data_IF_775436023133
#
_entry.id   IF_775436023133
#
_cell.length_a   1.000
_cell.length_b   1.000
_cell.length_c   1.000
_cell.angle_alpha   90.00
_cell.angle_beta   90.00
_cell.angle_gamma   90.00
#
_symmetry.space_group_name_H-M   'P 1'
#
loop_
_entity.id
_entity.type
_entity.pdbx_description
1 polymer ?
#
# COMPACT_ATOMS: atom_id res chain seq x y z
N UNK A 1 -22.02 -4.27 -10.48
CA UNK A 1 -22.53 -4.35 -11.88
C UNK A 1 -21.60 -3.01 -12.79
N UNK A 2 -22.81 -2.96 -13.87
CA UNK A 2 -21.77 -2.46 -15.16
C UNK A 2 -21.90 -0.83 -14.84
N UNK A 3 -23.09 -0.11 -14.58
CA UNK A 3 -23.19 1.20 -14.32
C UNK A 3 -22.61 1.53 -13.17
N UNK A 4 -21.84 0.84 -11.95
CA UNK A 4 -21.16 1.60 -11.41
C UNK A 4 -19.54 2.04 -11.70
N UNK A 5 -19.11 0.48 -12.63
CA UNK A 5 -18.10 0.50 -13.59
C UNK A 5 -17.94 1.52 -14.17
N UNK A 6 -18.84 2.60 -15.28
CA UNK A 6 -19.53 2.98 -15.82
C UNK A 6 -19.40 4.37 -15.08
N UNK A 7 -19.22 4.63 -13.72
CA UNK A 7 -19.15 5.67 -13.03
C UNK A 7 -18.02 5.68 -11.91
N UNK A 8 -17.23 4.72 -12.43
CA UNK A 8 -15.89 4.74 -11.59
C UNK A 8 -15.18 5.77 -10.85
N UNK A 9 -15.00 6.91 -12.30
CA UNK A 9 -14.31 7.76 -11.90
C UNK A 9 -15.44 8.96 -10.58
N UNK A 10 -16.40 8.99 -11.13
CA UNK A 10 -16.98 9.70 -9.68
C UNK A 10 -17.38 9.20 -8.58
N UNK A 11 -17.74 7.59 -8.30
CA UNK A 11 -17.48 6.99 -7.61
C UNK A 11 -16.05 7.32 -6.55
N UNK A 12 -15.08 6.92 -7.14
CA UNK A 12 -13.27 6.95 -6.65
C UNK A 12 -13.67 8.47 -6.25
N UNK A 13 -14.01 9.50 -6.94
CA UNK A 13 -13.70 10.93 -6.35
C UNK A 13 -14.26 11.23 -5.02
N UNK A 14 -15.28 10.75 -4.23
CA UNK A 14 -16.13 10.66 -3.16
C UNK A 14 -15.54 9.40 -2.22
N UNK A 15 -15.50 8.17 -2.66
CA UNK A 15 -15.18 6.97 -1.80
C UNK A 15 -13.78 7.51 -1.35
N UNK A 16 -13.68 6.86 0.01
CA UNK A 16 -12.00 6.57 0.77
C UNK A 16 -11.60 5.45 -0.06
N UNK A 17 -11.96 4.18 -0.29
CA UNK A 17 -11.47 3.68 -1.02
C UNK A 17 -12.51 2.08 -2.00
N UNK A 18 -11.83 1.23 -2.79
CA UNK A 18 -12.57 0.88 -3.52
C UNK A 18 -12.37 -0.72 -3.40
N UNK A 19 -13.30 -1.72 -3.61
CA UNK A 19 -12.88 -2.96 -2.97
C UNK A 19 -13.51 -3.26 -4.92
N UNK A 20 -12.96 -4.11 -4.99
CA UNK A 20 -13.12 -5.20 -6.07
C UNK A 20 -13.57 -6.98 -5.61
N UNK A 21 -14.79 -6.66 -5.60
CA UNK A 21 -15.29 -7.69 -5.03
C UNK A 21 -16.03 -8.73 -6.17
N UNK A 22 -15.19 -9.59 -6.29
CA UNK A 22 -15.19 -10.36 -7.80
C UNK A 22 -16.24 -11.48 -8.25
N UNK A 23 -16.50 -11.96 -7.18
CA UNK A 23 -17.86 -12.68 -6.38
C UNK A 23 -18.79 -12.17 -7.25
N UNK A 24 -19.41 -11.02 -6.77
CA UNK A 24 -20.59 -10.24 -7.12
C UNK A 24 -20.61 -9.53 -8.33
N UNK A 25 -19.40 -8.95 -8.49
CA UNK A 25 -18.86 -8.47 -10.20
C UNK A 25 -19.44 -10.07 -11.14
N UNK A 26 -18.74 -11.09 -11.05
CA UNK A 26 -19.10 -12.41 -11.99
C UNK A 26 -20.57 -12.35 -11.82
N UNK A 27 -21.61 -11.97 -11.50
CA UNK A 27 -22.97 -12.73 -11.04
C UNK A 27 -23.66 -11.18 -11.98
N UNK A 28 -22.93 -10.03 -11.95
CA UNK A 28 -23.73 -8.62 -12.45
C UNK A 28 -23.38 -8.39 -13.89
N UNK A 29 -22.19 -9.14 -14.13
CA UNK A 29 -21.32 -8.96 -15.72
C UNK A 29 -20.91 -10.26 -16.09
N UNK A 30 -20.66 -10.54 -17.54
CA UNK A 30 -20.14 -11.80 -18.10
C UNK A 30 -18.65 -11.84 -17.40
N UNK A 31 -18.32 -13.18 -17.02
CA UNK A 31 -17.02 -13.59 -16.17
C UNK A 31 -16.25 -13.05 -16.85
N UNK A 32 -15.67 -12.93 -18.11
CA UNK A 32 -14.81 -13.28 -19.37
C UNK A 32 -14.05 -11.40 -18.41
N UNK A 33 -15.26 -10.43 -18.35
CA UNK A 33 -14.92 -8.77 -17.91
C UNK A 33 -14.25 -8.81 -16.49
N UNK A 34 -14.31 -9.57 -16.21
CA UNK A 34 -14.13 -9.38 -14.84
C UNK A 34 -12.66 -9.27 -14.39
N UNK A 35 -11.94 -9.85 -15.16
CA UNK A 35 -10.15 -9.54 -14.79
C UNK A 35 -9.97 -7.82 -15.84
N UNK A 36 -10.83 -7.94 -16.72
CA UNK A 36 -10.82 -6.22 -17.16
C UNK A 36 -10.90 -5.55 -16.16
N UNK A 37 -12.26 -5.41 -15.49
CA UNK A 37 -12.46 -4.60 -14.64
C UNK A 37 -11.78 -4.31 -13.61
N UNK A 38 -11.09 -5.62 -13.41
CA UNK A 38 -10.30 -5.46 -11.60
C UNK A 38 -9.18 -4.48 -12.38
N UNK A 39 -8.11 -5.02 -13.40
CA UNK A 39 -7.10 -4.58 -13.61
C UNK A 39 -7.58 -3.26 -14.03
N UNK A 40 -8.54 -2.17 -14.53
CA UNK A 40 -8.92 -0.84 -14.84
C UNK A 40 -9.29 -0.25 -13.08
N UNK A 41 -10.16 -1.08 -12.43
CA UNK A 41 -10.44 0.02 -11.29
C UNK A 41 -8.70 -0.01 -10.52
N UNK A 42 -8.64 -1.04 -10.36
CA UNK A 42 -7.12 -1.34 -9.37
C UNK A 42 -6.19 0.03 -9.93
N UNK A 43 -6.07 -0.04 -11.69
CA UNK A 43 -5.48 1.04 -12.06
C UNK A 43 -5.89 2.81 -11.81
N UNK A 44 -7.18 2.17 -12.06
CA UNK A 44 -8.04 4.35 -11.59
C UNK A 44 -7.29 4.73 -10.39
N UNK A 45 -7.96 3.58 -9.28
CA UNK A 45 -7.82 3.71 -8.13
C UNK A 45 -6.21 3.71 -6.90
N UNK A 46 -5.13 3.19 -7.95
CA UNK A 46 -4.14 3.68 -7.72
C UNK A 46 -3.24 5.41 -8.29
N UNK A 47 -3.90 5.59 -9.54
CA UNK A 47 -3.30 7.01 -10.31
C UNK A 47 -3.94 8.11 -9.21
N UNK A 48 -5.22 7.86 -8.52
CA UNK A 48 -5.49 9.01 -7.31
C UNK A 48 -4.71 8.74 -6.13
N UNK A 49 -4.28 7.60 -6.48
CA UNK A 49 -3.96 7.31 -4.70
C UNK A 49 -4.71 7.24 -3.73
N UNK A 50 -6.04 5.63 -3.88
CA UNK A 50 -6.88 5.80 -3.23
C UNK A 50 -6.45 4.47 -2.74
N UNK A 51 -6.73 3.54 -1.53
CA UNK A 51 -6.88 1.93 -1.48
C UNK A 51 -7.35 1.38 -2.18
N UNK A 52 -6.92 0.20 -2.85
CA UNK A 52 -7.90 -0.80 -3.59
C UNK A 52 -7.50 -2.22 -2.65
N UNK A 53 -9.21 -2.62 -2.60
CA UNK A 53 -8.50 -4.15 -2.14
C UNK A 53 -9.20 -5.23 -3.30
N UNK A 54 -8.91 -6.21 -3.38
CA UNK A 54 -9.22 -7.34 -4.78
C UNK A 54 -9.70 -8.48 -3.42
N UNK A 55 -10.66 -9.06 -3.33
CA UNK A 55 -11.47 -9.51 -2.54
C UNK A 55 -12.25 -11.11 -3.47
N UNK A 56 -12.47 -12.04 -2.76
CA UNK A 56 -13.47 -12.98 -2.86
C UNK A 56 -12.81 -14.21 -3.69
N UNK A 57 -12.91 -15.32 -3.76
CA UNK A 57 -12.26 -16.41 -4.89
C UNK A 57 -10.96 -16.27 -4.67
N UNK A 58 -9.94 -15.71 -3.77
CA UNK A 58 -9.04 -15.90 -3.86
C UNK A 58 -7.71 -17.46 -3.59
N UNK A 59 -8.20 -17.89 -2.78
CA UNK A 59 -7.60 -19.10 -2.04
C UNK A 59 -8.71 -20.14 -1.80
N UNK A 60 -10.05 -20.30 -2.26
CA UNK A 60 -11.41 -20.99 -1.91
C UNK A 60 -11.41 -22.23 -1.94
N UNK A 61 -10.76 -23.25 -2.65
CA UNK A 61 -9.99 -24.58 -2.51
C UNK A 61 -9.45 -24.99 -1.05
N UNK A 62 -8.78 -24.04 -0.19
CA UNK A 62 -8.51 -24.06 1.06
C UNK A 62 -9.31 -24.01 1.78
N UNK A 63 -11.04 -23.41 1.59
CA UNK A 63 -11.74 -23.95 2.66
C UNK A 63 -11.60 -25.35 3.09
N UNK A 64 -11.18 -26.03 2.66
CA UNK A 64 -11.30 -27.63 2.67
C UNK A 64 -10.17 -28.51 2.44
N UNK A 65 -9.19 -27.71 2.12
CA UNK A 65 -7.74 -27.98 1.71
C UNK A 65 -6.62 -27.40 2.46
N UNK A 66 -5.43 -27.80 2.74
CA UNK A 66 -4.04 -27.06 3.54
C UNK A 66 -3.41 -26.28 1.91
N UNK A 67 -3.33 -26.44 1.20
CA UNK A 67 -3.19 -25.92 -0.08
C UNK A 67 -3.87 -25.58 -1.18
N UNK A 68 -3.55 -24.40 -1.60
CA UNK A 68 -4.27 -23.80 -3.07
C UNK A 68 -3.77 -24.84 -4.10
N UNK A 69 -4.71 -24.47 -5.30
CA UNK A 69 -4.73 -24.78 -6.37
C UNK A 69 -3.25 -23.88 -7.28
N UNK A 70 -3.31 -24.29 -8.52
CA UNK A 70 -1.85 -23.58 -8.90
C UNK A 70 -2.83 -22.29 -9.75
N UNK A 71 -3.85 -22.38 -9.92
CA UNK A 71 -4.91 -21.54 -10.58
C UNK A 71 -4.85 -20.13 -9.69
N UNK A 72 -5.03 -20.70 -8.11
CA UNK A 72 -5.33 -19.51 -7.03
C UNK A 72 -4.02 -19.07 -6.71
N UNK A 73 -3.09 -19.70 -6.76
CA UNK A 73 -2.32 -19.15 -6.48
C UNK A 73 -1.10 -17.92 -7.46
N UNK A 74 -1.64 -18.36 -8.71
CA UNK A 74 -1.12 -17.60 -9.83
C UNK A 74 -2.45 -16.83 -9.75
N UNK A 75 -3.73 -16.57 -9.54
CA UNK A 75 -4.62 -15.46 -8.62
C UNK A 75 -4.03 -14.44 -7.94
N UNK A 76 -3.69 -14.65 -6.94
CA UNK A 76 -3.18 -14.10 -5.60
C UNK A 76 -2.00 -13.34 -6.20
N UNK A 77 -1.23 -14.15 -6.91
CA UNK A 77 0.42 -13.28 -7.96
C UNK A 77 0.02 -12.06 -8.53
N UNK A 78 -1.09 -12.65 -9.15
CA UNK A 78 -1.57 -11.07 -10.19
C UNK A 78 -2.40 -10.19 -9.70
N UNK A 79 -2.74 -10.71 -8.55
CA UNK A 79 -3.80 -9.29 -7.79
C UNK A 79 -2.81 -8.17 -6.96
N UNK A 80 -1.19 -8.82 -6.70
CA UNK A 80 -0.01 -8.00 -6.32
C UNK A 80 0.30 -7.57 -7.48
N UNK A 81 0.68 -8.17 -8.51
CA UNK A 81 0.94 -7.96 -9.74
C UNK A 81 0.27 -6.54 -10.28
N UNK A 82 -1.31 -6.51 -10.48
CA UNK A 82 -2.02 -5.83 -11.04
C UNK A 82 -1.85 -4.37 -10.03
N UNK A 83 -1.60 -4.36 -8.09
CA UNK A 83 -1.21 -3.39 -7.51
C UNK A 83 -2.03 -3.19 -6.88
N UNK A 84 -2.96 -4.12 -6.61
CA UNK A 84 -3.86 -3.82 -4.75
C UNK A 84 -2.70 -3.35 -3.93
N UNK A 85 -3.75 -2.30 -2.86
CA UNK A 85 -3.41 -2.32 -1.83
C UNK A 85 -3.33 -3.23 -0.91
N UNK A 86 -4.37 -4.05 -1.16
CA UNK A 86 -4.58 -4.91 -0.23
C UNK A 86 -5.45 -6.05 -1.03
N UNK A 87 -5.32 -7.73 -0.40
CA UNK A 87 -5.79 -8.77 -0.70
C UNK A 87 -6.57 -9.35 0.08
N UNK A 88 -7.79 -10.23 -0.03
CA UNK A 88 -9.00 -10.73 1.32
C UNK A 88 -9.15 -11.70 1.12
N UNK A 89 -8.59 -12.23 1.99
CA UNK A 89 -9.49 -13.83 2.50
C UNK A 89 -10.86 -13.77 2.81
N UNK A 90 -11.95 -14.30 2.22
CA UNK A 90 -13.40 -14.54 3.25
C UNK A 90 -13.53 -16.10 3.60
N UNK A 91 -14.45 -16.42 2.63
CA UNK A 91 -14.96 -18.03 3.75
C UNK A 91 -13.66 -18.56 3.88
N UNK A 92 -12.22 -18.62 3.29
CA UNK A 92 -11.23 -19.15 3.78
C UNK A 92 -10.90 -18.71 5.23
N UNK A 93 -11.31 -18.39 5.87
CA UNK A 93 -10.77 -17.46 7.10
C UNK A 93 -11.94 -17.38 7.92
N UNK A 94 -13.23 -17.17 7.67
CA UNK A 94 -14.47 -17.44 8.77
C UNK A 94 -15.25 -18.83 7.97
N UNK A 95 -14.78 -19.51 7.40
CA UNK A 95 -15.61 -20.70 7.88
C UNK A 95 -14.89 -21.61 7.30
N UNK A 96 -13.71 -21.97 6.71
CA UNK A 96 -12.77 -22.69 6.45
C UNK A 96 -12.36 -23.82 7.11
N UNK A 97 -11.59 -24.97 7.02
CA UNK A 97 -10.39 -25.41 8.08
C UNK A 97 -9.31 -25.39 8.00
N UNK A 98 -9.01 -24.39 7.13
CA UNK A 98 -7.20 -24.27 7.02
C UNK A 98 -7.00 -23.01 6.98
N UNK A 99 -7.90 -21.60 8.13
CA UNK A 99 -7.67 -20.80 7.98
C UNK A 99 -6.32 -19.85 8.26
N UNK A 100 -5.41 -20.67 8.97
CA UNK A 100 -3.89 -20.07 9.06
C UNK A 100 -3.35 -20.39 8.45
N UNK A 101 -3.46 -21.65 7.74
CA UNK A 101 -2.75 -21.68 6.38
C UNK A 101 -2.63 -21.02 4.62
N UNK A 102 -4.00 -20.56 4.96
CA UNK A 102 -4.69 -19.66 3.95
C UNK A 102 -4.34 -18.43 3.83
N UNK A 103 -3.72 -17.97 5.20
CA UNK A 103 -3.40 -16.60 5.68
C UNK A 103 -1.98 -16.89 5.27
N UNK A 104 -1.18 -17.93 5.68
CA UNK A 104 -0.09 -18.09 5.56
C UNK A 104 0.71 -18.00 3.91
N UNK A 105 0.07 -19.14 2.90
CA UNK A 105 0.00 -18.72 1.75
C UNK A 105 -0.01 -18.13 1.04
N UNK A 106 -0.89 -16.87 1.77
CA UNK A 106 -1.25 -15.24 0.57
C UNK A 106 -0.20 -14.66 0.78
N UNK A 107 0.33 -14.48 2.57
CA UNK A 107 1.60 -13.53 3.25
C UNK A 107 2.70 -14.38 1.71
N UNK A 108 3.01 -15.26 2.00
CA UNK A 108 4.43 -16.03 1.30
C UNK A 108 4.07 -15.80 -0.02
N UNK A 109 2.86 -15.71 -1.00
CA UNK A 109 2.55 -15.74 -2.62
C UNK A 109 2.65 -13.81 -2.35
N UNK A 110 2.54 -13.35 -1.99
CA UNK A 110 2.52 -11.47 -2.08
C UNK A 110 3.92 -11.20 -1.53
N UNK A 111 4.72 -11.58 -0.87
CA UNK A 111 5.89 -11.25 -0.62
C UNK A 111 6.74 -11.24 -1.55
N UNK A 112 6.70 -13.08 -2.41
CA UNK A 112 7.37 -13.31 -3.45
C UNK A 112 7.23 -12.38 -4.95
N UNK A 113 6.01 -11.92 -5.12
CA UNK A 113 5.40 -11.12 -6.13
C UNK A 113 6.17 -9.64 -5.56
N UNK A 114 6.01 -9.23 -4.57
CA UNK A 114 6.71 -8.00 -4.65
C UNK A 114 7.97 -7.97 -4.35
N UNK A 115 8.78 -8.42 -4.46
CA UNK A 115 10.20 -8.76 -5.11
C UNK A 115 10.46 -8.87 -6.59
N UNK A 116 9.67 -8.90 -7.06
CA UNK A 116 9.66 -9.34 -8.19
C UNK A 116 9.14 -7.95 -9.22
N UNK A 117 8.48 -6.77 -8.34
CA UNK A 117 8.21 -5.95 -8.74
C UNK A 117 8.72 -4.91 -9.87
N UNK A 118 8.29 -4.27 -10.87
CA UNK A 118 9.38 -3.73 -11.54
C UNK A 118 8.78 -2.28 -11.09
N UNK A 119 9.43 -2.25 -10.42
CA UNK A 119 9.50 -0.57 -9.56
C UNK A 119 10.00 0.82 -10.24
N UNK A 120 10.92 0.69 -10.73
CA UNK A 120 11.43 1.73 -12.36
C UNK A 120 10.20 2.09 -12.59
N UNK A 121 9.45 1.12 -13.44
CA UNK A 121 8.81 1.41 -14.55
C UNK A 121 7.10 1.62 -14.17
N UNK A 122 7.24 1.28 -13.00
CA UNK A 122 5.75 1.63 -11.92
C UNK A 122 6.20 3.38 -11.81
N UNK A 123 7.37 3.64 -11.06
CA UNK A 123 7.78 4.92 -10.89
C UNK A 123 7.23 5.83 -11.86
N UNK A 124 7.98 5.42 -13.16
CA UNK A 124 7.93 6.08 -14.35
C UNK A 124 6.62 6.16 -15.05
N UNK A 125 5.51 5.55 -14.52
CA UNK A 125 4.14 5.18 -15.11
C UNK A 125 3.45 6.14 -14.60
N UNK A 126 3.61 6.02 -12.96
CA UNK A 126 3.31 6.86 -12.41
C UNK A 126 3.47 8.53 -12.09
N UNK A 127 4.60 8.93 -12.19
CA UNK A 127 5.45 10.16 -12.38
C UNK A 127 4.87 10.66 -14.02
N UNK A 128 4.32 9.85 -14.89
CA UNK A 128 3.56 10.68 -16.30
C UNK A 128 2.00 10.97 -15.76
N UNK A 129 1.16 10.01 -14.72
CA UNK A 129 -0.20 10.40 -14.52
C UNK A 129 -0.37 11.49 -13.20
N UNK A 130 0.81 11.76 -13.12
CA UNK A 130 0.87 12.39 -11.73
C UNK A 130 0.36 13.86 -11.59
N UNK A 131 0.05 14.42 -10.77
CA UNK A 131 -1.01 15.70 -11.14
C UNK A 131 0.03 17.27 -10.21
N UNK A 132 1.57 16.66 -11.00
CA UNK A 132 2.09 18.39 -10.67
C UNK A 132 1.99 18.63 -9.42
N UNK A 133 1.67 18.24 -7.92
CA UNK A 133 1.69 19.06 -6.98
C UNK A 133 3.28 19.03 -6.49
N UNK A 134 3.43 19.74 -5.88
CA UNK A 134 4.76 20.05 -4.85
C UNK A 134 4.27 18.47 -3.80
N UNK A 135 3.50 17.99 -3.05
CA UNK A 135 3.47 16.32 -2.54
C UNK A 135 3.67 15.51 -3.40
N UNK A 136 3.16 15.39 -4.83
CA UNK A 136 3.53 14.64 -5.70
C UNK A 136 5.40 14.32 -5.87
N UNK A 137 5.17 15.58 -6.13
CA UNK A 137 7.03 15.78 -6.23
C UNK A 137 7.65 15.00 -5.31
N UNK A 138 7.62 15.43 -4.28
CA UNK A 138 8.21 15.04 -3.03
C UNK A 138 8.05 13.31 -2.94
N UNK A 139 6.62 13.14 -3.02
CA UNK A 139 6.38 11.26 -3.15
C UNK A 139 7.33 10.77 -3.90
N UNK A 140 7.13 11.11 -5.31
CA UNK A 140 8.44 10.46 -6.58
C UNK A 140 9.48 10.85 -6.09
N UNK A 141 10.13 12.13 -5.58
CA UNK A 141 11.57 12.18 -5.05
C UNK A 141 12.19 10.74 -3.99
N UNK A 142 11.30 10.41 -2.98
CA UNK A 142 11.30 9.58 -2.17
C UNK A 142 11.52 8.38 -2.23
N UNK A 143 10.29 8.18 -4.06
CA UNK A 143 10.46 6.69 -4.44
C UNK A 143 11.20 6.60 -5.14
N UNK A 144 12.19 7.46 -5.62
CA UNK A 144 12.86 7.38 -6.65
C UNK A 144 14.22 7.22 -5.94
N UNK A 145 14.61 8.26 -4.25
CA UNK A 145 15.70 8.23 -3.91
C UNK A 145 15.85 6.50 -3.68
N UNK A 146 14.66 5.87 -2.37
CA UNK A 146 15.06 4.52 -2.66
C UNK A 146 15.37 3.67 -3.29
N UNK A 147 15.30 4.08 -4.77
CA UNK A 147 15.30 3.36 -5.61
C UNK A 147 16.56 3.26 -6.36
N UNK A 148 17.35 4.33 -6.04
CA UNK A 148 18.66 4.73 -6.34
C UNK A 148 20.49 4.75 -5.15
N UNK A 149 19.39 4.15 -4.06
CA UNK A 149 20.31 4.19 -2.67
C UNK A 149 20.08 3.20 -2.12
N UNK A 150 21.15 1.52 -2.68
CA UNK A 150 20.61 0.49 -1.62
C UNK A 150 20.69 0.40 -0.29
N UNK A 151 21.16 1.35 0.71
CA UNK A 151 21.39 1.64 2.27
C UNK A 151 19.79 2.36 2.40
N UNK A 152 18.84 2.59 1.49
CA UNK A 152 17.76 3.15 2.10
C UNK A 152 17.02 1.77 2.52
N UNK A 153 16.25 1.86 3.63
CA UNK A 153 15.78 0.88 4.21
C UNK A 153 14.65 0.98 4.57
N UNK A 154 14.01 1.97 4.99
CA UNK A 154 12.49 2.37 4.97
C UNK A 154 12.19 4.06 5.05
N UNK A 155 11.46 4.17 4.71
CA UNK A 155 11.06 6.23 5.03
C UNK A 155 9.86 6.01 6.24
N UNK A 156 10.46 6.89 6.56
CA UNK A 156 9.43 7.56 7.85
C UNK A 156 8.93 9.06 7.43
N UNK A 157 7.03 8.38 7.28
CA UNK A 157 6.22 9.24 7.30
C UNK A 157 5.77 10.05 8.47
N UNK A 158 6.08 11.17 8.94
CA UNK A 158 5.26 11.82 10.29
C UNK A 158 4.13 12.44 9.32
N UNK A 159 2.52 11.96 9.76
CA UNK A 159 1.56 12.65 9.33
C UNK A 159 0.51 12.25 10.66
N UNK A 160 -0.19 13.51 10.62
CA UNK A 160 -1.33 13.83 11.38
C UNK A 160 -2.60 12.89 10.81
N UNK A 161 -3.04 13.20 9.16
CA UNK A 161 -4.31 12.95 8.90
C UNK A 161 -3.85 11.60 8.18
N UNK A 162 -2.51 10.97 8.16
CA UNK A 162 -2.54 10.34 7.21
C UNK A 162 -2.18 10.27 5.68
N UNK A 163 -2.10 12.18 5.12
CA UNK A 163 -2.08 11.89 3.89
C UNK A 163 -0.93 12.20 3.14
N UNK A 164 0.22 12.33 3.95
CA UNK A 164 1.79 12.41 3.59
C UNK A 164 1.85 10.89 3.39
N UNK A 165 1.52 9.31 4.55
CA UNK A 165 2.00 8.25 4.11
C UNK A 165 1.42 7.62 2.88
N UNK A 166 0.13 8.21 2.42
CA UNK A 166 -1.27 7.55 1.69
C UNK A 166 -0.24 8.15 0.16
N UNK A 167 0.05 9.28 0.10
CA UNK A 167 1.25 10.12 -0.96
C UNK A 167 2.37 9.23 -1.60
N UNK A 168 2.80 9.08 -0.71
CA UNK A 168 4.13 8.09 -0.61
C UNK A 168 3.54 6.80 -1.20
N UNK A 169 2.93 6.02 -0.40
CA UNK A 169 2.19 4.67 -0.97
C UNK A 169 2.12 4.83 -2.68
N UNK A 170 1.14 5.88 -2.87
CA UNK A 170 0.91 5.76 -4.06
C UNK A 170 2.52 5.66 -5.04
N UNK A 171 3.29 6.18 -5.22
CA UNK A 171 3.90 5.84 -5.78
C UNK A 171 5.21 4.65 -5.24
N UNK A 172 5.04 3.91 -4.84
CA UNK A 172 5.08 2.61 -4.38
C UNK A 172 6.73 2.47 -4.66
N UNK A 173 6.99 2.57 -3.38
CA UNK A 173 8.11 2.93 -3.06
C UNK A 173 8.75 1.33 -3.09
N UNK A 174 10.19 0.51 -3.49
CA UNK A 174 10.78 -0.62 -2.96
C UNK A 174 10.81 -0.93 -1.51
N UNK A 175 10.61 0.34 -0.62
CA UNK A 175 11.40 -0.21 0.97
C UNK A 175 9.91 0.24 2.05
N UNK A 176 9.83 -0.27 2.79
CA UNK A 176 8.11 0.07 3.87
C UNK A 176 8.29 1.47 4.12
N UNK A 177 6.86 2.15 4.30
CA UNK A 177 6.85 2.47 5.05
C UNK A 177 6.16 2.93 6.20
N UNK A 178 6.91 3.53 7.29
CA UNK A 178 6.96 3.85 8.56
C UNK A 178 5.89 5.09 9.07
N UNK A 179 4.36 4.85 9.00
CA UNK A 179 3.73 6.33 8.51
C UNK A 179 3.55 6.73 10.41
N UNK A 180 4.58 7.53 10.99
CA UNK A 180 4.08 7.81 12.37
C UNK A 180 2.72 8.86 12.54
N UNK A 181 1.60 8.30 13.38
CA UNK A 181 1.00 9.07 13.82
C UNK A 181 0.44 9.32 15.28
N UNK A 182 -0.03 10.16 15.56
CA UNK A 182 -0.43 11.15 17.12
C UNK A 182 -2.14 10.45 17.02
N UNK A 183 -2.79 10.11 16.04
CA UNK A 183 -4.05 9.87 16.32
C UNK A 183 -4.25 8.16 15.97
N UNK A 184 -4.78 7.14 16.85
CA UNK A 184 -5.16 6.11 16.42
C UNK A 184 -6.31 5.79 15.74
N UNK A 185 -7.31 6.42 15.06
CA UNK A 185 -8.26 6.46 14.25
C UNK A 185 -7.36 6.63 12.75
N UNK A 186 -6.09 7.34 12.56
CA UNK A 186 -5.13 7.52 11.29
C UNK A 186 -4.32 6.07 10.75
N UNK A 187 -4.21 5.61 12.68
CA UNK A 187 -2.93 4.40 12.23
C UNK A 187 -4.03 3.61 11.99
N UNK A 188 -5.05 2.85 12.02
CA UNK A 188 -5.98 2.04 11.80
C UNK A 188 -6.29 2.30 10.13
N UNK A 189 -6.73 3.74 9.88
CA UNK A 189 -7.12 3.78 8.22
C UNK A 189 -5.59 3.49 7.54
N UNK A 190 -4.45 3.64 7.96
CA UNK A 190 -3.10 3.58 7.39
C UNK A 190 -3.03 2.04 7.18
N UNK A 191 -3.75 1.14 7.61
CA UNK A 191 -3.24 -0.15 7.28
C UNK A 191 -3.97 -0.81 6.16
N UNK A 192 -5.09 -0.28 5.36
CA UNK A 192 -5.37 -0.24 3.88
C UNK A 192 -4.38 0.32 3.10
N UNK A 193 -3.31 0.87 3.45
CA UNK A 193 -2.38 1.32 2.13
C UNK A 193 -1.26 0.65 2.06
N UNK A 194 -0.61 0.48 0.69
CA UNK A 194 0.20 -0.25 0.32
C UNK A 194 1.68 -0.12 0.62
N UNK A 195 2.13 -0.74 1.23
CA UNK A 195 3.56 -0.96 1.95
C UNK A 195 3.56 0.09 3.25
N UNK A 196 2.79 0.36 3.59
CA UNK A 196 2.51 1.32 5.34
C UNK A 196 2.36 0.52 6.18
N UNK A 197 3.43 0.58 7.36
CA UNK A 197 3.79 0.37 8.58
C UNK A 197 2.92 1.49 9.37
N UNK A 198 1.50 1.34 10.10
CA UNK A 198 1.36 2.65 10.73
C UNK A 198 1.98 2.30 12.04
N UNK A 199 2.61 3.48 12.90
CA UNK A 199 3.13 3.74 14.35
C UNK A 199 2.36 4.92 14.82
N UNK A 200 1.80 4.26 15.81
CA UNK A 200 1.33 5.25 16.71
C UNK A 200 2.25 5.94 17.58
N UNK A 201 2.06 7.21 18.27
CA UNK A 201 3.11 8.18 19.08
C UNK A 201 2.41 8.47 19.85
N UNK A 202 2.97 8.90 21.27
CA UNK A 202 2.05 9.41 22.04
C UNK A 202 3.17 10.68 22.08
N UNK A 203 4.29 10.58 21.36
CA UNK A 203 5.17 12.19 21.73
C UNK A 203 4.84 13.29 20.73
N UNK A 204 3.83 14.04 21.31
CA UNK A 204 3.53 15.05 20.25
C UNK A 204 4.60 16.56 19.92
N UNK A 205 5.58 16.31 20.79
CA UNK A 205 6.88 17.08 20.41
C UNK A 205 8.06 16.10 19.87
N UNK A 206 7.86 15.35 19.25
CA UNK A 206 8.86 14.92 18.40
C UNK A 206 9.50 15.61 17.16
N UNK A 207 8.63 17.36 16.87
CA UNK A 207 9.42 17.38 15.62
C UNK A 207 10.56 18.35 16.56
N UNK A 208 10.73 18.32 17.43
CA UNK A 208 12.07 19.12 17.86
C UNK A 208 13.62 18.02 17.69
N UNK A 209 13.34 16.76 17.29
CA UNK A 209 14.23 15.56 16.67
C UNK A 209 14.00 14.35 16.21
N UNK A 210 13.66 15.26 14.92
CA UNK A 210 12.93 13.67 13.94
C UNK A 210 13.82 12.68 13.65
N UNK A 211 15.18 13.09 13.31
CA UNK A 211 16.11 12.24 13.27
C UNK A 211 16.44 11.03 14.06
N UNK A 212 15.99 11.54 15.16
CA UNK A 212 16.40 10.35 16.43
C UNK A 212 15.41 9.82 16.81
N UNK A 213 14.14 10.30 16.77
CA UNK A 213 12.98 9.35 16.42
C UNK A 213 12.69 8.71 15.15
N UNK A 214 13.34 9.05 14.32
CA UNK A 214 13.10 8.28 13.09
C UNK A 214 14.05 7.04 13.10
N UNK A 215 15.38 7.10 13.65
CA UNK A 215 16.47 6.40 14.10
C UNK A 215 15.95 5.35 15.17
N UNK A 216 15.06 5.52 16.46
CA UNK A 216 14.97 4.82 17.17
C UNK A 216 13.40 3.84 16.51
N UNK A 217 12.52 4.70 15.86
CA UNK A 217 11.65 3.24 14.80
C UNK A 217 12.56 2.44 13.80
N UNK A 218 12.99 3.02 13.20
CA UNK A 218 13.92 2.22 12.07
C UNK A 218 14.64 1.17 13.14
N UNK A 219 15.36 1.12 14.27
CA UNK A 219 15.66 -0.19 14.94
C UNK A 219 14.86 -0.46 15.35
N UNK A 220 14.04 -0.39 16.08
CA UNK A 220 12.65 -1.02 16.73
C UNK A 220 12.23 -2.39 15.56
N UNK A 221 12.05 -1.78 14.22
CA UNK A 221 11.66 -2.55 13.40
C UNK A 221 12.57 -3.15 12.19
N UNK A 222 13.57 -3.80 13.02
CA UNK A 222 14.59 -4.09 12.79
C UNK A 222 15.69 -3.56 11.40
N UNK A 223 15.78 -2.20 11.49
CA UNK A 223 16.89 -1.87 10.28
C UNK A 223 18.26 -1.94 12.03
N UNK A 224 19.39 -1.65 11.35
CA UNK A 224 20.58 -1.46 11.31
C UNK A 224 21.14 -0.44 11.62
N UNK A 225 22.30 -0.15 12.66
CA UNK A 225 23.11 1.00 12.16
C UNK A 225 23.76 1.44 11.17
N UNK A 226 24.00 2.22 10.54
CA UNK A 226 24.50 2.43 9.24
C UNK A 226 23.42 1.74 8.17
N UNK A 227 22.38 1.73 8.44
CA UNK A 227 21.36 1.76 7.63
C UNK A 227 20.81 3.50 7.20
N UNK A 228 19.97 3.79 6.04
CA UNK A 228 19.19 4.81 6.30
C UNK A 228 18.10 4.84 5.92
N UNK A 229 17.31 5.85 6.23
CA UNK A 229 16.06 5.77 6.10
C UNK A 229 15.54 7.27 5.38
N UNK A 230 14.89 7.50 5.08
CA UNK A 230 14.04 8.91 4.09
C UNK A 230 13.30 9.45 5.22
N UNK A 231 13.00 10.54 5.57
CA UNK A 231 12.36 11.03 6.63
C UNK A 231 11.55 12.12 5.44
N UNK A 232 10.14 12.18 5.81
CA UNK A 232 9.34 12.97 5.07
C UNK A 232 8.19 13.40 6.28
N UNK A 233 7.97 14.97 5.65
CA UNK A 233 7.07 15.31 6.97
C UNK A 233 6.39 16.67 6.09
N UNK A 234 5.51 17.59 6.55
CA UNK A 234 4.83 18.55 6.04
C UNK A 234 5.88 19.45 7.43
N UNK A 235 6.04 20.84 6.76
CA UNK A 235 6.80 22.11 7.86
C UNK A 235 6.73 23.25 6.93
N UNK A 236 5.81 24.23 7.81
CA UNK A 236 5.72 24.23 9.49
C UNK A 236 4.64 23.03 9.43
N UNK A 237 4.06 22.33 10.81
CA UNK A 237 3.07 21.38 10.80
C UNK A 237 1.73 21.92 10.34
N UNK A 238 1.06 21.43 9.58
CA UNK A 238 -0.01 21.14 9.35
C UNK A 238 -0.63 20.14 8.06
N UNK A 239 -1.96 20.21 8.22
CA UNK A 239 -2.75 19.31 7.69
C UNK A 239 -2.43 19.46 6.14
N UNK A 240 -1.64 18.45 5.45
CA UNK A 240 -1.52 17.93 3.95
C UNK A 240 -0.92 18.43 3.05
N UNK A 241 0.21 18.74 4.05
CA UNK A 241 1.27 19.37 3.25
C UNK A 241 3.14 18.66 3.45
N UNK A 242 3.25 17.61 3.07
CA UNK A 242 4.38 16.82 2.58
C UNK A 242 5.23 17.93 1.07
N UNK A 243 6.51 18.37 2.21
CA UNK A 243 7.24 19.57 0.93
C UNK A 243 8.44 19.62 1.88
N UNK A 244 8.65 18.33 2.50
CA UNK A 244 9.96 18.30 2.48
C UNK A 244 10.61 16.91 2.87
N UNK A 245 11.83 16.62 2.28
CA UNK A 245 12.57 15.18 2.58
C UNK A 245 13.71 15.35 2.79
N UNK A 246 14.53 14.23 3.91
CA UNK A 246 15.55 14.26 4.72
C UNK A 246 16.00 12.59 4.63
N UNK A 247 17.41 12.03 4.29
CA UNK A 247 17.95 11.10 4.20
C UNK A 247 19.07 11.28 5.40
N UNK A 248 18.96 10.05 6.32
CA UNK A 248 19.36 9.98 7.46
C UNK A 248 19.96 8.72 8.29
N UNK A 249 21.07 8.07 8.35
CA UNK A 249 21.76 7.37 8.72
C UNK A 249 21.05 6.81 10.31
N UNK A 250 20.93 5.85 10.63
CA UNK A 250 20.54 4.98 11.63
C UNK A 250 21.59 5.17 12.73
N UNK A 251 21.68 5.86 13.42
CA UNK A 251 22.62 5.81 14.71
C UNK A 251 22.62 4.87 15.48
#
# INVERSE_FOLDING_TARGET
NQEGYDNLESILSVADGVMVARGDLGVEVSTQLVPIYQKSIIKKANEIGKPVITATHMLESMMANPRPTRAEASDVANAVLDGSDCIMLSGETAAGEYPIEAVTTMDIIARAMEELLPYRERLDAAIKSSNKTVQDAIGISVADAALQLDKVKAIVAFTQGGSTARRISKFRPCVPIFAVTFTKSVQRKLETSWGVIPIFSDVQNAMTNDDELASIIAKDNGLKEGDYVIITAGYPTGEGTANMMKIVEVK
#
